data_IF_035602505310
#
_entry.id   IF_035602505310
#
_cell.length_a   1.000
_cell.length_b   1.000
_cell.length_c   1.000
_cell.angle_alpha   90.00
_cell.angle_beta   90.00
_cell.angle_gamma   90.00
#
_symmetry.space_group_name_H-M   'P 1'
#
loop_
_entity.id
_entity.type
_entity.pdbx_description
1 polymer ?
#
# COMPACT_ATOMS: atom_id res chain seq x y z
N UNK A 1 -17.39 -46.11 11.57
CA UNK A 1 -16.81 -47.17 11.02
C UNK A 1 -16.36 -47.41 9.67
N UNK A 2 -15.60 -46.93 9.42
CA UNK A 2 -14.07 -47.12 9.02
C UNK A 2 -13.03 -46.36 8.56
N UNK A 3 -12.21 -46.18 8.84
CA UNK A 3 -10.91 -45.48 8.19
C UNK A 3 -9.97 -46.68 7.73
N UNK A 4 -9.06 -46.85 6.58
CA UNK A 4 -8.03 -46.74 6.77
C UNK A 4 -7.13 -46.53 5.61
N UNK A 5 -5.27 -46.52 5.51
CA UNK A 5 -4.59 -46.23 6.49
C UNK A 5 -3.35 -45.44 5.65
N UNK A 6 -2.64 -45.22 6.38
CA UNK A 6 -1.42 -44.54 6.55
C UNK A 6 -0.37 -44.97 5.20
N UNK A 7 0.47 -44.36 5.17
CA UNK A 7 1.88 -44.84 5.15
C UNK A 7 2.82 -43.58 5.56
N UNK A 8 3.62 -44.61 6.73
CA UNK A 8 4.56 -44.25 6.79
C UNK A 8 5.74 -44.78 6.37
N UNK A 9 6.81 -44.49 6.07
CA UNK A 9 8.34 -45.31 6.26
C UNK A 9 9.67 -44.26 5.98
N UNK A 10 10.09 -43.57 7.04
CA UNK A 10 12.09 -43.86 6.83
C UNK A 10 12.34 -42.75 6.38
N UNK A 11 13.67 -41.90 6.36
CA UNK A 11 14.53 -42.54 7.37
C UNK A 11 15.81 -41.95 7.81
N UNK A 12 16.27 -42.26 9.11
CA UNK A 12 17.38 -41.08 9.36
C UNK A 12 18.96 -41.21 8.83
N UNK A 13 19.43 -39.87 8.94
CA UNK A 13 21.23 -40.22 9.23
C UNK A 13 21.04 -38.58 9.50
N UNK A 14 22.42 -38.61 10.55
CA UNK A 14 22.96 -37.75 11.12
C UNK A 14 23.90 -38.30 11.34
N UNK A 15 25.78 -38.14 11.74
CA UNK A 15 26.21 -36.49 11.73
C UNK A 15 27.74 -36.55 11.15
N UNK A 16 28.58 -35.29 11.09
CA UNK A 16 29.58 -35.05 11.01
C UNK A 16 30.09 -33.77 11.95
N UNK A 17 30.97 -34.15 12.77
CA UNK A 17 31.24 -33.14 13.64
C UNK A 17 33.07 -32.62 13.27
N UNK A 18 33.75 -31.52 13.67
CA UNK A 18 34.42 -30.92 14.08
C UNK A 18 36.01 -30.47 12.95
N UNK A 19 36.22 -28.90 12.56
CA UNK A 19 37.16 -28.69 13.42
C UNK A 19 37.62 -27.00 13.74
N UNK A 20 38.08 -27.22 15.18
CA UNK A 20 38.96 -25.64 15.75
C UNK A 20 39.85 -24.96 14.37
N UNK A 21 39.70 -23.90 14.35
CA UNK A 21 41.00 -23.09 14.71
C UNK A 21 40.90 -21.26 14.85
N UNK A 22 41.71 -21.25 15.40
CA UNK A 22 41.93 -19.75 16.67
C UNK A 22 43.11 -18.77 15.50
N UNK A 23 42.52 -17.55 15.74
CA UNK A 23 43.65 -16.37 15.53
C UNK A 23 43.10 -15.12 15.25
N UNK A 24 43.62 -14.56 16.24
CA UNK A 24 43.11 -12.87 16.51
C UNK A 24 44.59 -12.12 16.07
N UNK A 25 44.99 -11.60 16.03
CA UNK A 25 44.58 -9.60 16.73
C UNK A 25 44.29 -8.55 15.52
N UNK A 26 44.28 -7.37 16.32
CA UNK A 26 43.52 -6.09 15.66
C UNK A 26 44.94 -5.41 14.76
N UNK A 27 43.77 -4.81 13.82
CA UNK A 27 44.28 -3.48 13.42
C UNK A 27 43.49 -2.58 13.12
N UNK A 28 43.92 -0.90 13.36
CA UNK A 28 42.91 0.07 13.64
C UNK A 28 42.75 0.39 12.48
N UNK A 29 41.54 0.89 11.89
CA UNK A 29 41.33 2.14 10.64
C UNK A 29 39.94 2.47 11.05
N UNK A 30 40.70 4.16 11.36
CA UNK A 30 39.61 5.24 11.64
C UNK A 30 38.37 5.12 10.61
N UNK A 31 37.62 6.41 11.47
CA UNK A 31 36.65 6.68 10.94
C UNK A 31 35.56 6.56 9.97
N UNK A 32 34.48 6.75 10.44
CA UNK A 32 33.45 7.51 10.59
C UNK A 32 32.04 6.95 10.98
N UNK A 33 31.61 7.75 11.98
CA UNK A 33 30.13 7.56 12.41
C UNK A 33 29.19 8.20 11.47
N UNK A 34 29.05 6.61 10.50
CA UNK A 34 27.69 6.75 9.27
C UNK A 34 26.67 6.64 10.60
N UNK A 35 25.75 7.57 10.56
CA UNK A 35 24.40 7.77 11.29
C UNK A 35 24.06 6.56 10.48
N UNK A 36 23.67 5.71 11.62
CA UNK A 36 22.76 4.33 11.37
C UNK A 36 21.32 5.04 10.71
N UNK A 37 21.26 5.37 9.36
CA UNK A 37 20.33 5.22 8.69
C UNK A 37 19.19 4.67 8.76
N UNK A 38 17.93 4.91 9.34
CA UNK A 38 16.50 4.27 9.45
C UNK A 38 16.28 3.48 8.60
N UNK A 39 15.72 2.14 8.42
CA UNK A 39 15.63 1.04 7.69
C UNK A 39 14.48 1.50 7.03
N UNK A 40 15.16 1.86 5.65
CA UNK A 40 14.11 2.14 4.39
C UNK A 40 12.83 2.44 4.42
N UNK A 41 12.33 3.52 4.85
CA UNK A 41 10.98 4.14 4.75
C UNK A 41 10.68 4.22 3.12
N UNK A 42 9.92 2.54 3.01
CA UNK A 42 9.48 2.86 1.23
C UNK A 42 8.64 4.23 0.97
N UNK A 43 9.06 4.43 0.45
CA UNK A 43 8.67 5.58 -0.36
C UNK A 43 7.60 5.18 -0.98
N UNK A 44 6.58 5.91 -0.63
CA UNK A 44 4.75 5.55 -0.94
C UNK A 44 4.47 6.50 -2.75
N UNK A 45 4.19 5.44 -3.43
CA UNK A 45 3.87 5.87 -4.30
C UNK A 45 3.77 7.19 -4.52
N UNK A 46 3.91 8.45 -5.95
CA UNK A 46 3.51 9.46 -5.58
C UNK A 46 2.05 9.85 -5.90
N UNK A 47 1.68 8.58 -6.81
CA UNK A 47 0.58 9.10 -7.35
C UNK A 47 -0.37 7.37 -6.59
N UNK A 48 -1.87 8.13 -6.64
CA UNK A 48 -3.43 7.29 -5.64
C UNK A 48 -4.00 7.13 -7.45
N UNK A 49 -5.05 5.59 -7.08
CA UNK A 49 -5.69 6.22 -8.13
C UNK A 49 -7.35 6.34 -8.03
N UNK A 50 -7.41 7.06 -8.62
CA UNK A 50 -8.83 8.08 -8.73
C UNK A 50 -9.53 7.61 -9.26
N UNK A 51 -10.91 7.46 -9.72
CA UNK A 51 -12.22 7.50 -9.89
C UNK A 51 -13.25 8.90 -10.29
N UNK A 52 -13.67 9.06 -11.13
CA UNK A 52 -14.95 10.22 -10.49
C UNK A 52 -16.02 9.40 -10.66
N UNK A 53 -16.38 8.29 -10.68
CA UNK A 53 -17.33 7.04 -10.16
C UNK A 53 -16.80 6.10 -9.09
N UNK A 54 -17.40 6.40 -7.95
CA UNK A 54 -17.17 5.18 -7.14
C UNK A 54 -18.07 4.22 -7.64
N UNK A 55 -18.49 3.48 -8.27
CA UNK A 55 -19.33 2.68 -9.00
C UNK A 55 -17.76 2.14 -10.06
N UNK A 56 -17.44 2.93 -10.82
CA UNK A 56 -16.56 2.93 -11.63
C UNK A 56 -15.06 2.57 -11.04
N UNK A 57 -15.00 3.07 -9.59
CA UNK A 57 -13.63 2.53 -8.83
C UNK A 57 -13.85 0.97 -8.38
N UNK A 58 -15.00 0.65 -8.08
CA UNK A 58 -15.24 -0.78 -7.60
C UNK A 58 -15.26 -1.51 -8.35
N UNK A 59 -15.60 -1.52 -9.48
CA UNK A 59 -15.38 -2.20 -10.74
C UNK A 59 -14.12 -2.73 -10.98
N UNK A 60 -13.23 -1.26 -11.05
CA UNK A 60 -12.03 -1.64 -11.61
C UNK A 60 -11.16 -2.43 -10.01
N UNK A 61 -11.26 -2.18 -9.14
CA UNK A 61 -10.78 -3.16 -8.11
C UNK A 61 -11.21 -4.00 -8.05
N UNK A 62 -12.24 -4.97 -8.17
CA UNK A 62 -12.83 -6.22 -9.07
C UNK A 62 -12.01 -6.46 -9.46
N UNK A 63 -11.89 -5.92 -10.73
CA UNK A 63 -11.40 -7.01 -12.01
C UNK A 63 -9.40 -7.18 -11.89
N UNK A 64 -8.87 -6.12 -10.99
CA UNK A 64 -7.28 -6.26 -10.70
C UNK A 64 -6.90 -6.80 -9.49
N UNK A 65 -8.26 -7.31 -8.73
CA UNK A 65 -8.01 -8.03 -7.30
C UNK A 65 -7.28 -6.82 -6.34
N UNK A 66 -6.20 -7.65 -5.52
CA UNK A 66 -5.28 -7.17 -4.38
C UNK A 66 -4.36 -5.96 -5.29
N UNK A 67 -4.12 -6.30 -6.47
CA UNK A 67 -3.07 -5.90 -7.73
C UNK A 67 -3.06 -4.51 -7.97
N UNK A 68 -2.43 -3.34 -7.15
CA UNK A 68 -2.57 -2.73 -7.28
C UNK A 68 -1.89 -1.64 -8.94
N UNK A 69 -0.89 -2.27 -9.37
CA UNK A 69 -0.06 -2.24 -10.36
C UNK A 69 -0.87 -2.21 -11.67
N UNK A 70 -1.80 -3.42 -11.54
CA UNK A 70 -2.77 -3.53 -12.69
C UNK A 70 -3.89 -2.78 -12.17
N UNK A 71 -4.54 -2.21 -11.20
CA UNK A 71 -5.30 -1.29 -11.17
C UNK A 71 -4.72 0.43 -11.96
N UNK A 72 -3.69 0.71 -11.65
CA UNK A 72 -3.19 1.49 -12.28
C UNK A 72 -2.52 1.47 -13.82
N UNK A 73 -2.27 0.23 -14.36
CA UNK A 73 -2.10 -0.04 -15.63
C UNK A 73 -3.47 0.32 -16.12
N UNK A 74 -4.63 -0.16 -16.17
CA UNK A 74 -6.09 0.16 -16.58
C UNK A 74 -6.19 1.82 -16.33
N UNK A 75 -5.75 2.14 -14.76
CA UNK A 75 -6.38 3.59 -15.01
C UNK A 75 -5.28 4.02 -16.43
N UNK A 76 -4.82 3.92 -16.51
CA UNK A 76 -3.50 4.65 -17.46
C UNK A 76 -3.97 4.21 -19.28
N UNK A 77 -4.85 3.44 -19.04
CA UNK A 77 -4.89 2.52 -20.71
C UNK A 77 -5.84 3.70 -21.39
N UNK A 78 -5.48 4.05 -22.43
CA UNK A 78 -6.22 5.46 -23.19
C UNK A 78 -7.18 5.16 -23.84
N UNK A 79 -7.95 3.48 -23.71
CA UNK A 79 -8.63 2.73 -24.57
C UNK A 79 -9.70 2.91 -22.96
N UNK A 80 -9.57 2.56 -21.83
CA UNK A 80 -10.24 2.55 -20.65
C UNK A 80 -11.41 3.94 -20.37
N UNK A 81 -12.48 3.44 -20.43
CA UNK A 81 -13.62 4.25 -20.13
C UNK A 81 -14.27 4.39 -18.77
N UNK A 82 -13.75 4.01 -17.77
CA UNK A 82 -14.31 3.69 -16.48
C UNK A 82 -14.13 5.45 -16.06
N UNK A 83 -13.37 6.10 -16.54
CA UNK A 83 -13.26 7.33 -15.92
C UNK A 83 -12.11 7.41 -14.78
N UNK A 84 -11.55 6.28 -14.77
CA UNK A 84 -10.16 6.46 -13.60
C UNK A 84 -8.87 6.92 -14.09
N UNK A 85 -7.73 7.34 -13.12
CA UNK A 85 -6.78 8.02 -13.60
C UNK A 85 -6.08 7.97 -12.15
N UNK A 86 -4.42 8.12 -13.13
CA UNK A 86 -3.74 8.11 -11.51
C UNK A 86 -4.34 9.75 -11.28
N UNK A 87 -4.29 9.72 -9.86
CA UNK A 87 -4.32 11.20 -9.08
C UNK A 87 -2.83 11.37 -8.30
N UNK A 88 -2.14 12.42 -8.43
CA UNK A 88 -1.24 12.89 -7.32
C UNK A 88 -1.61 13.56 -6.46
N UNK A 89 -0.41 12.71 -5.18
CA UNK A 89 -1.28 13.39 -3.84
C UNK A 89 -1.22 14.80 -3.58
N UNK A 90 0.11 15.16 -4.25
CA UNK A 90 0.01 16.90 -4.27
C UNK A 90 -0.84 17.42 -4.69
N UNK A 91 -1.63 17.42 -5.77
CA UNK A 91 -3.06 17.87 -6.00
C UNK A 91 -4.74 17.39 -5.23
N UNK A 92 -4.22 16.85 -4.16
CA UNK A 92 -5.24 16.52 -3.51
C UNK A 92 -5.38 17.42 -2.09
N UNK A 93 -6.46 18.57 -2.03
CA UNK A 93 -6.72 19.66 -1.22
C UNK A 93 -7.48 19.17 -0.28
N UNK A 94 -8.48 17.83 0.13
CA UNK A 94 -8.88 17.60 1.12
C UNK A 94 -9.73 16.25 0.93
N UNK A 95 -10.39 15.97 1.90
CA UNK A 95 -11.34 15.25 1.57
C UNK A 95 -12.70 15.33 2.03
N UNK A 96 -13.75 15.24 0.30
CA UNK A 96 -15.14 15.59 0.30
C UNK A 96 -16.18 14.91 0.67
N UNK A 97 -15.98 13.75 0.75
CA UNK A 97 -16.37 12.70 1.34
C UNK A 97 -16.03 11.46 1.97
N UNK A 98 -16.73 10.61 2.50
CA UNK A 98 -16.37 9.52 3.25
C UNK A 98 -17.23 8.10 3.26
N UNK A 99 -17.32 6.66 2.05
CA UNK A 99 -18.10 6.02 2.32
C UNK A 99 -17.75 4.27 2.77
N UNK A 100 -18.34 3.66 3.14
CA UNK A 100 -17.71 2.35 3.99
C UNK A 100 -18.82 1.14 2.96
N UNK A 101 -18.38 0.59 2.02
CA UNK A 101 -19.45 -0.35 1.47
C UNK A 101 -18.57 -1.44 1.46
N UNK A 102 -19.48 -2.84 1.84
CA UNK A 102 -18.98 -4.27 1.45
C UNK A 102 -17.72 -4.25 2.72
N UNK A 103 -17.53 -3.54 3.74
CA UNK A 103 -16.37 -3.77 4.56
C UNK A 103 -15.18 -3.08 3.92
N UNK A 104 -15.35 -2.30 2.72
CA UNK A 104 -14.09 -1.67 2.45
C UNK A 104 -14.59 -0.08 1.97
N UNK A 105 -13.67 0.67 2.81
CA UNK A 105 -13.71 2.57 2.90
C UNK A 105 -13.03 3.04 1.49
N UNK A 106 -13.51 3.91 1.13
CA UNK A 106 -13.76 4.82 0.12
C UNK A 106 -13.87 6.25 0.80
N UNK A 107 -12.85 7.16 0.44
CA UNK A 107 -12.47 8.57 0.34
C UNK A 107 -13.07 9.13 -0.86
N UNK A 108 -13.47 10.51 -1.13
CA UNK A 108 -13.73 11.21 -2.14
C UNK A 108 -12.71 12.31 -1.89
N UNK A 109 -11.52 12.08 -3.39
CA UNK A 109 -11.01 13.84 -2.75
C UNK A 109 -11.25 14.99 -3.27
N UNK A 110 -11.23 15.61 -2.71
CA UNK A 110 -11.11 17.34 -3.51
C UNK A 110 -9.86 17.43 -4.32
N UNK A 111 -9.60 18.00 -5.57
CA UNK A 111 -8.66 18.55 -5.96
C UNK A 111 -8.24 19.52 -6.63
N UNK A 112 -6.84 20.29 -6.33
CA UNK A 112 -7.00 21.28 -6.98
C UNK A 112 -7.08 21.32 -8.40
N UNK A 113 -7.79 22.67 -8.98
CA UNK A 113 -8.46 22.81 -10.40
C UNK A 113 -9.24 21.73 -10.58
N UNK A 114 -10.33 21.32 -9.99
CA UNK A 114 -11.56 20.92 -10.68
C UNK A 114 -12.30 20.53 -9.57
N UNK A 115 -13.34 20.81 -9.37
CA UNK A 115 -14.85 20.62 -8.57
C UNK A 115 -14.86 19.18 -8.39
N UNK A 116 -14.65 18.29 -9.43
CA UNK A 116 -15.55 16.94 -9.26
C UNK A 116 -14.64 16.32 -8.18
N UNK A 117 -15.45 15.21 -7.56
CA UNK A 117 -14.59 14.21 -6.72
C UNK A 117 -13.67 13.02 -7.40
N UNK A 118 -12.86 12.80 -6.91
CA UNK A 118 -11.83 11.65 -7.43
C UNK A 118 -12.02 10.53 -6.37
N UNK A 119 -13.03 9.62 -6.11
CA UNK A 119 -12.87 8.32 -5.61
C UNK A 119 -11.79 7.69 -4.98
N UNK A 120 -11.15 7.37 -4.63
CA UNK A 120 -10.04 6.36 -3.98
C UNK A 120 -10.34 5.13 -2.71
N UNK A 121 -9.82 4.20 -2.61
CA UNK A 121 -9.56 3.42 -1.61
C UNK A 121 -9.11 4.45 -0.18
N UNK A 122 -9.99 4.58 0.89
CA UNK A 122 -9.83 5.29 2.28
C UNK A 122 -8.54 5.18 2.69
N UNK A 123 -7.93 6.28 3.28
CA UNK A 123 -6.56 6.54 3.65
C UNK A 123 -5.70 6.15 2.52
N UNK A 124 -5.46 5.91 1.34
CA UNK A 124 -4.65 6.05 0.13
C UNK A 124 -3.87 7.21 -0.39
N UNK A 125 -4.72 8.44 0.60
CA UNK A 125 -4.24 9.54 0.33
C UNK A 125 -4.22 10.23 2.12
N UNK A 126 -3.22 10.85 2.72
CA UNK A 126 -3.26 11.28 3.90
C UNK A 126 -3.41 12.85 3.44
N UNK A 127 -4.86 13.35 3.26
CA UNK A 127 -5.08 14.84 3.38
C UNK A 127 -4.05 16.02 3.90
N UNK A 128 -3.75 17.31 3.56
CA UNK A 128 -3.19 18.18 4.65
C UNK A 128 -3.83 18.35 5.30
N UNK A 129 -3.41 18.43 6.75
CA UNK A 129 -4.46 18.64 7.79
C UNK A 129 -5.22 19.82 7.76
N UNK A 130 -6.64 19.53 7.85
CA UNK A 130 -7.41 20.54 7.93
C UNK A 130 -7.63 21.46 9.22
N UNK A 131 -6.72 22.45 9.04
CA UNK A 131 -7.11 23.49 10.49
C UNK A 131 -8.73 23.55 10.97
N UNK A 132 -8.54 22.88 12.20
CA UNK A 132 -9.90 22.69 12.39
C UNK A 132 -10.88 23.77 13.08
N UNK A 133 -11.79 23.00 11.87
CA UNK A 133 -12.92 24.20 11.65
C UNK A 133 -13.83 23.96 12.84
N UNK A 134 -14.31 25.52 13.26
CA UNK A 134 -14.90 25.80 14.42
C UNK A 134 -16.52 25.46 14.14
N UNK A 135 -16.87 24.07 14.70
CA UNK A 135 -18.58 23.26 14.83
C UNK A 135 -18.85 24.39 14.38
N UNK A 136 -20.10 24.12 13.53
CA UNK A 136 -21.50 24.63 13.08
C UNK A 136 -21.83 24.61 14.20
N UNK A 137 -22.40 25.71 14.62
CA UNK A 137 -23.33 26.01 15.43
C UNK A 137 -24.25 26.41 14.74
N UNK A 138 -24.97 25.09 15.43
CA UNK A 138 -26.51 25.01 14.80
C UNK A 138 -27.74 25.76 14.97
N UNK A 139 -28.19 26.67 14.47
CA UNK A 139 -29.49 27.36 14.12
C UNK A 139 -30.40 26.13 14.56
#
# INVERSE_FOLDING_TARGET
MSRPPLRVFRTLAAPAVVTLALSAPAAFAQGAAGKAGDPKAQARPASVVGCTSLANLRSLLRSAGEDRAAALAIATDPKSDLGCSPVDRAAVTGLADHVALNGRAYDCLTLKGTAVCHWTVAGAVTPPERPAGKPARGK
#
